data_IF_030759498504
#
_entry.id   IF_030759498504
#
_cell.length_a   1.000
_cell.length_b   1.000
_cell.length_c   1.000
_cell.angle_alpha   90.00
_cell.angle_beta   90.00
_cell.angle_gamma   90.00
#
_symmetry.space_group_name_H-M   'P 1'
#
loop_
_entity.id
_entity.type
_entity.pdbx_description
1 polymer ?
#
# COMPACT_ATOMS: atom_id res chain seq x y z
N UNK A 1 -25.83 -31.74 -8.50
CA UNK A 1 -24.98 -30.59 -7.61
C UNK A 1 -23.82 -31.06 -6.99
N UNK A 2 -22.89 -30.73 -6.57
CA UNK A 2 -21.53 -31.38 -6.30
C UNK A 2 -21.16 -30.57 -4.72
N UNK A 3 -21.43 -30.19 -3.95
CA UNK A 3 -21.11 -29.64 -2.75
C UNK A 3 -19.79 -30.13 -2.40
N UNK A 4 -19.39 -31.31 -2.35
CA UNK A 4 -17.80 -31.70 -2.27
C UNK A 4 -16.80 -31.10 -3.46
N UNK A 5 -17.15 -30.79 -4.48
CA UNK A 5 -16.25 -29.36 -5.56
C UNK A 5 -16.55 -28.49 -4.60
N UNK A 6 -17.35 -27.62 -3.88
CA UNK A 6 -17.45 -26.22 -3.25
C UNK A 6 -16.85 -26.21 -2.00
N UNK A 7 -17.21 -27.45 -0.99
CA UNK A 7 -16.08 -27.68 0.18
C UNK A 7 -14.38 -27.65 -0.24
N UNK A 8 -13.99 -28.27 -1.31
CA UNK A 8 -12.62 -28.50 -1.17
C UNK A 8 -12.21 -27.30 -2.24
N UNK A 9 -12.88 -26.26 -2.75
CA UNK A 9 -12.32 -25.08 -3.23
C UNK A 9 -12.30 -24.26 -1.70
N UNK A 10 -13.36 -24.72 -1.06
CA UNK A 10 -13.11 -23.81 0.33
C UNK A 10 -12.14 -24.23 1.48
N UNK A 11 -11.68 -25.48 1.11
CA UNK A 11 -10.98 -25.82 1.87
C UNK A 11 -9.68 -24.84 1.57
N UNK A 12 -9.40 -25.31 -0.12
CA UNK A 12 -8.12 -24.84 -0.51
C UNK A 12 -8.00 -23.20 -0.32
N UNK A 13 -8.97 -22.66 -0.29
CA UNK A 13 -9.13 -21.12 -0.31
C UNK A 13 -8.34 -20.50 0.91
N UNK A 14 -8.87 -21.55 2.44
CA UNK A 14 -8.99 -20.99 3.71
C UNK A 14 -7.02 -21.48 3.66
N UNK A 15 -6.26 -22.55 2.93
CA UNK A 15 -5.06 -23.29 3.28
C UNK A 15 -4.15 -22.03 2.62
N UNK A 16 -4.97 -21.69 1.67
CA UNK A 16 -4.01 -20.43 0.85
C UNK A 16 -3.27 -18.89 1.31
N UNK A 17 -5.30 -18.70 1.92
CA UNK A 17 -4.93 -17.48 2.65
C UNK A 17 -4.03 -17.78 4.03
N UNK A 18 -4.68 -18.50 4.39
CA UNK A 18 -3.54 -18.65 5.79
C UNK A 18 -1.97 -19.07 5.36
N UNK A 19 -1.44 -19.58 4.94
CA UNK A 19 -0.05 -19.47 3.84
C UNK A 19 0.45 -18.26 3.66
N UNK A 20 -0.65 -17.39 2.90
CA UNK A 20 -0.24 -16.01 2.56
C UNK A 20 0.19 -15.01 3.95
N UNK A 21 -0.62 -15.52 5.04
CA UNK A 21 -0.72 -14.58 6.40
C UNK A 21 0.87 -15.24 6.94
N UNK A 22 1.47 -16.13 6.92
CA UNK A 22 2.47 -16.83 7.42
C UNK A 22 3.42 -16.05 6.55
N UNK A 23 3.41 -16.12 5.06
CA UNK A 23 4.90 -15.62 4.35
C UNK A 23 4.66 -13.78 4.99
N UNK A 24 3.63 -13.70 4.96
CA UNK A 24 3.74 -12.04 5.29
C UNK A 24 4.42 -11.76 6.78
N UNK A 25 4.15 -12.42 7.60
CA UNK A 25 4.86 -12.29 8.69
C UNK A 25 5.73 -12.36 8.49
N UNK A 26 6.71 -13.78 7.56
CA UNK A 26 8.05 -14.23 7.79
C UNK A 26 8.63 -12.82 7.17
N UNK A 27 8.07 -12.39 5.70
CA UNK A 27 8.42 -11.12 5.02
C UNK A 27 8.99 -10.08 6.10
N UNK A 28 7.81 -9.50 7.24
CA UNK A 28 8.07 -8.70 7.87
C UNK A 28 9.14 -9.05 8.91
N UNK A 29 9.24 -9.99 9.58
CA UNK A 29 10.78 -10.45 10.05
C UNK A 29 12.19 -10.50 9.74
N UNK A 30 11.77 -10.49 8.24
CA UNK A 30 13.29 -10.61 7.81
C UNK A 30 13.46 -8.95 7.16
N UNK A 31 12.25 -8.24 7.03
CA UNK A 31 12.79 -6.83 6.64
C UNK A 31 13.11 -6.38 7.69
N UNK A 32 12.44 -6.98 9.39
CA UNK A 32 12.73 -6.03 10.04
C UNK A 32 14.70 -6.14 11.04
N UNK A 33 14.98 -7.34 10.29
CA UNK A 33 16.62 -7.61 10.31
C UNK A 33 17.18 -7.65 9.47
N UNK A 34 16.51 -7.09 7.97
CA UNK A 34 17.66 -6.43 7.18
C UNK A 34 17.48 -4.32 7.56
N UNK A 35 16.62 -4.10 7.95
CA UNK A 35 17.34 -2.48 8.87
C UNK A 35 17.56 -2.53 9.59
N UNK A 36 17.90 -3.40 10.63
CA UNK A 36 18.81 -3.55 11.68
C UNK A 36 19.90 -3.61 11.20
N UNK A 37 20.28 -4.93 10.50
CA UNK A 37 21.54 -5.17 9.57
C UNK A 37 22.36 -3.99 9.27
N UNK A 38 21.41 -3.39 8.38
CA UNK A 38 21.66 -2.34 7.29
C UNK A 38 22.04 -1.02 8.27
N UNK A 39 21.39 -0.58 9.08
CA UNK A 39 21.51 0.76 10.35
C UNK A 39 23.32 0.15 10.82
N UNK A 40 23.39 -1.09 11.47
CA UNK A 40 24.53 -1.51 11.90
C UNK A 40 25.92 -1.45 11.17
N UNK A 41 25.55 -1.99 9.64
CA UNK A 41 26.92 -1.84 8.26
C UNK A 41 27.26 -0.58 8.38
N UNK A 42 26.07 0.53 8.19
CA UNK A 42 26.37 1.80 7.74
C UNK A 42 26.91 2.31 8.37
N UNK A 43 26.35 2.21 10.02
CA UNK A 43 27.19 2.80 11.16
C UNK A 43 28.70 2.79 11.16
N UNK A 44 29.65 1.23 11.17
CA UNK A 44 30.68 0.95 11.04
C UNK A 44 31.78 1.74 9.50
N UNK A 45 30.82 1.70 8.54
CA UNK A 45 31.13 2.12 7.36
C UNK A 45 31.37 3.56 7.18
N UNK A 46 30.75 4.23 8.03
CA UNK A 46 31.02 5.63 8.52
C UNK A 46 31.67 5.69 9.50
N UNK A 47 31.86 4.98 10.54
CA UNK A 47 33.02 5.14 11.25
C UNK A 47 34.51 4.91 10.49
N UNK A 48 34.69 4.17 9.69
CA UNK A 48 35.88 3.61 9.16
C UNK A 48 36.06 4.36 7.91
N UNK A 49 35.28 5.24 7.67
CA UNK A 49 35.38 6.40 6.56
C UNK A 49 35.55 5.18 5.32
N UNK A 50 34.79 4.41 5.05
CA UNK A 50 34.65 3.44 3.77
C UNK A 50 33.17 3.61 3.32
N UNK A 51 33.36 4.29 2.21
CA UNK A 51 32.62 4.27 1.14
C UNK A 51 31.65 2.73 0.12
N UNK A 52 32.55 2.30 0.09
CA UNK A 52 32.25 1.05 -1.01
C UNK A 52 33.52 0.01 -0.53
N UNK A 53 32.66 -1.23 -0.91
CA UNK A 53 33.88 -2.45 -0.79
C UNK A 53 33.43 -4.15 -1.55
N UNK A 54 33.67 -4.68 -1.58
CA UNK A 54 33.31 -5.72 -2.57
C UNK A 54 33.59 -7.19 -1.87
N UNK A 55 32.74 -7.43 -1.72
CA UNK A 55 32.76 -9.19 -0.66
C UNK A 55 31.83 -10.10 -1.41
N UNK A 56 33.00 -11.55 -1.82
CA UNK A 56 32.44 -12.61 -2.19
C UNK A 56 31.19 -12.22 -3.88
N UNK A 57 31.79 -11.25 -4.70
CA UNK A 57 31.57 -10.49 -5.81
C UNK A 57 29.83 -9.67 -5.82
N UNK A 58 29.81 -9.77 -4.51
CA UNK A 58 28.48 -8.11 -3.95
C UNK A 58 29.58 -6.64 -3.46
N UNK A 59 29.12 -6.16 -4.37
CA UNK A 59 29.20 -4.64 -4.03
C UNK A 59 28.64 -4.10 -3.32
N UNK A 60 29.22 -3.42 -1.57
CA UNK A 60 28.49 -2.64 -0.61
C UNK A 60 28.95 -1.33 -0.95
N UNK A 61 27.89 -0.16 -1.10
CA UNK A 61 28.23 0.86 -1.08
C UNK A 61 27.72 1.72 -0.36
N UNK A 62 27.99 2.80 0.61
CA UNK A 62 26.99 3.53 1.20
C UNK A 62 26.42 4.86 0.85
N UNK A 63 25.32 4.89 1.11
CA UNK A 63 24.29 6.24 0.67
C UNK A 63 23.85 6.87 1.22
N UNK A 64 23.68 8.02 0.92
CA UNK A 64 23.05 9.12 1.61
C UNK A 64 21.54 9.51 0.64
N UNK A 65 20.40 9.13 0.88
CA UNK A 65 19.17 10.36 0.37
C UNK A 65 18.35 10.80 0.57
N UNK A 66 18.01 11.74 0.60
CA UNK A 66 17.57 12.45 1.07
C UNK A 66 16.27 12.31 1.08
N UNK A 67 14.83 12.46 2.08
CA UNK A 67 14.09 11.85 1.51
C UNK A 67 12.70 13.14 3.01
N UNK A 68 11.61 13.53 2.38
CA UNK A 68 11.57 14.61 2.93
C UNK A 68 9.88 14.30 2.52
N UNK A 69 8.56 15.09 3.41
CA UNK A 69 7.09 14.57 3.50
C UNK A 69 6.91 16.21 4.07
N UNK A 70 5.69 15.86 3.69
CA UNK A 70 5.29 16.99 4.41
C UNK A 70 4.75 16.83 6.52
N UNK A 71 5.18 18.26 6.66
CA UNK A 71 4.95 17.84 8.09
C UNK A 71 3.45 17.88 8.52
N UNK A 72 3.17 17.27 9.74
CA UNK A 72 1.67 16.97 10.23
C UNK A 72 1.46 18.44 10.20
N UNK A 73 -0.15 18.45 9.75
CA UNK A 73 -1.03 19.44 10.37
C UNK A 73 -0.23 20.68 9.20
N UNK A 74 0.70 21.13 8.63
CA UNK A 74 1.11 21.89 7.75
C UNK A 74 0.99 22.04 6.29
N UNK A 75 0.68 20.99 5.65
CA UNK A 75 0.30 20.07 4.12
C UNK A 75 -0.65 21.50 3.33
N UNK A 76 -1.22 22.22 3.78
CA UNK A 76 -2.06 23.34 3.14
C UNK A 76 -0.88 24.51 2.94
N UNK A 77 0.14 25.28 3.74
CA UNK A 77 0.68 26.01 4.12
C UNK A 77 2.27 25.56 3.60
N UNK A 78 2.00 24.29 3.36
CA UNK A 78 3.99 23.87 2.34
C UNK A 78 3.10 24.14 1.13
N UNK A 79 1.85 23.88 0.48
CA UNK A 79 1.52 23.92 -0.81
C UNK A 79 1.38 25.62 -1.11
N UNK A 80 0.27 26.59 -0.39
CA UNK A 80 0.80 27.73 -0.58
C UNK A 80 2.34 28.62 -1.04
N UNK A 81 3.27 27.69 -0.10
CA UNK A 81 4.73 28.32 -0.13
C UNK A 81 5.30 27.18 -1.35
N UNK A 82 4.90 26.49 -1.53
CA UNK A 82 6.03 26.00 -3.11
C UNK A 82 4.71 26.95 -4.40
N UNK A 83 3.15 27.10 -4.04
CA UNK A 83 3.03 27.99 -5.03
C UNK A 83 3.63 29.57 -4.82
N UNK A 84 3.99 30.16 -4.09
CA UNK A 84 4.39 31.28 -3.58
C UNK A 84 5.82 31.68 -4.34
N UNK A 85 7.08 30.37 -4.39
CA UNK A 85 8.25 29.89 -5.07
C UNK A 85 8.10 29.68 -6.16
N UNK A 86 6.95 29.44 -6.63
CA UNK A 86 7.47 29.36 -8.12
C UNK A 86 7.18 27.54 -8.36
N UNK A 87 7.15 27.05 -7.40
CA UNK A 87 7.26 25.39 -7.71
C UNK A 87 5.62 25.07 -7.33
N UNK A 88 4.86 25.42 -7.74
CA UNK A 88 3.22 25.24 -7.96
C UNK A 88 3.17 23.84 -8.68
N UNK A 89 4.21 23.26 -9.41
CA UNK A 89 3.82 22.03 -10.68
C UNK A 89 4.03 20.54 -9.42
N UNK A 90 4.87 20.72 -8.11
CA UNK A 90 4.71 20.17 -7.35
C UNK A 90 3.48 19.32 -6.89
N UNK A 91 2.56 20.25 -6.56
CA UNK A 91 1.01 20.26 -6.40
C UNK A 91 -0.14 19.80 -6.81
N UNK A 92 -0.22 18.92 -6.98
CA UNK A 92 -1.39 18.20 -7.50
C UNK A 92 -2.40 17.99 -6.78
N UNK A 93 -4.04 18.07 -7.26
CA UNK A 93 -5.09 17.58 -6.69
C UNK A 93 -5.34 16.05 -6.70
N UNK A 94 -5.53 15.38 -6.09
CA UNK A 94 -5.98 13.66 -6.28
C UNK A 94 -7.29 13.39 -5.57
N UNK A 95 -7.87 12.17 -5.78
CA UNK A 95 -8.68 11.32 -5.03
C UNK A 95 -8.77 10.23 -4.40
N UNK A 96 -8.75 10.03 -2.99
CA UNK A 96 -8.86 8.71 -2.56
C UNK A 96 -9.82 7.49 -2.92
N UNK A 97 -8.99 7.02 -3.49
CA UNK A 97 -9.68 5.71 -4.27
C UNK A 97 -10.89 4.94 -3.70
N UNK A 98 -10.10 4.90 -2.39
CA UNK A 98 -11.45 4.12 -1.29
C UNK A 98 -12.93 5.19 -0.93
N UNK A 99 -12.46 6.53 -0.64
CA UNK A 99 -13.53 7.63 -0.23
C UNK A 99 -13.93 7.78 -1.99
N UNK A 100 -13.65 7.71 -3.30
CA UNK A 100 -14.44 7.68 -3.90
C UNK A 100 -15.12 6.67 -4.43
N UNK A 101 -14.85 5.21 -4.23
CA UNK A 101 -16.02 3.89 -4.54
C UNK A 101 -16.95 4.06 -3.49
N UNK A 102 -16.89 5.10 -1.85
CA UNK A 102 -17.92 4.75 -1.20
C UNK A 102 -18.53 5.74 -1.64
N UNK A 103 -18.26 6.81 -2.27
CA UNK A 103 -19.10 8.06 -2.74
C UNK A 103 -20.19 7.82 -4.11
N UNK A 104 -19.28 7.24 -4.67
CA UNK A 104 -19.91 6.22 -6.21
C UNK A 104 -21.49 5.38 -6.07
N UNK A 105 -20.94 4.38 -4.67
CA UNK A 105 -21.87 3.57 -4.34
C UNK A 105 -23.02 4.49 -3.77
N UNK A 106 -22.66 5.09 -3.01
CA UNK A 106 -23.95 6.36 -2.20
C UNK A 106 -24.66 6.99 -3.41
N UNK A 107 -24.11 7.41 -4.51
CA UNK A 107 -24.69 8.34 -5.29
C UNK A 107 -25.46 7.23 -6.33
N UNK A 108 -25.59 6.14 -6.32
CA UNK A 108 -25.93 5.02 -7.65
C UNK A 108 -27.21 4.52 -6.56
N UNK A 109 -27.03 4.52 -5.79
CA UNK A 109 -27.79 3.96 -4.34
C UNK A 109 -28.79 4.47 -4.29
N UNK A 110 -28.78 6.54 -4.50
CA UNK A 110 -29.69 7.34 -4.29
C UNK A 110 -30.08 8.04 -5.33
N UNK A 111 -29.84 7.52 -6.70
CA UNK A 111 -30.02 7.70 -7.56
C UNK A 111 -31.02 6.55 -8.46
N UNK A 112 -31.87 5.77 -7.86
CA UNK A 112 -32.38 4.11 -7.95
C UNK A 112 -31.76 3.19 -8.61
N UNK A 113 -30.62 3.01 -8.16
CA UNK A 113 -29.81 1.82 -8.51
C UNK A 113 -28.92 1.80 -9.89
N UNK A 114 -28.53 3.74 -10.12
CA UNK A 114 -28.08 3.58 -11.58
C UNK A 114 -27.38 5.26 -11.31
N UNK A 115 -25.67 4.77 -12.05
CA UNK A 115 -24.84 6.19 -11.74
C UNK A 115 -25.72 7.21 -12.61
N UNK A 116 -25.45 8.54 -11.41
CA UNK A 116 -25.73 9.99 -11.77
C UNK A 116 -25.18 10.18 -13.32
N UNK A 117 -26.12 11.08 -14.15
CA UNK A 117 -25.37 11.64 -15.55
C UNK A 117 -24.22 12.00 -15.23
N UNK A 118 -23.76 13.29 -14.22
CA UNK A 118 -22.96 14.08 -14.09
C UNK A 118 -21.66 13.22 -13.97
N UNK A 119 -21.85 12.33 -13.09
CA UNK A 119 -20.79 11.09 -13.13
C UNK A 119 -19.99 10.26 -14.52
N UNK A 120 -20.92 10.06 -15.41
CA UNK A 120 -21.19 9.49 -16.44
C UNK A 120 -20.11 9.30 -17.13
N UNK A 121 -18.86 8.94 -18.19
CA UNK A 121 -17.68 9.38 -18.73
C UNK A 121 -16.92 9.88 -17.54
N UNK A 122 -16.73 9.91 -16.34
CA UNK A 122 -15.79 10.74 -15.51
C UNK A 122 -15.14 9.60 -14.43
N UNK A 123 -16.02 8.73 -14.28
CA UNK A 123 -15.70 7.54 -13.62
C UNK A 123 -15.82 6.21 -13.89
N UNK A 124 -15.07 5.15 -13.62
CA UNK A 124 -15.00 3.83 -14.01
C UNK A 124 -15.73 2.97 -12.94
N UNK A 125 -17.15 2.41 -13.24
CA UNK A 125 -17.05 1.30 -12.10
C UNK A 125 -17.21 0.22 -11.99
N UNK A 126 -17.07 -0.63 -11.74
CA UNK A 126 -17.26 -2.47 -12.03
C UNK A 126 -17.35 -2.49 -10.59
N UNK A 127 -17.98 -4.48 -10.22
CA UNK A 127 -18.54 -4.73 -9.01
C UNK A 127 -17.56 -5.71 -8.85
N UNK A 128 -16.57 -6.08 -8.29
CA UNK A 128 -16.08 -7.26 -7.74
C UNK A 128 -16.70 -8.21 -6.71
N UNK A 129 -16.83 -9.44 -7.25
CA UNK A 129 -17.80 -10.54 -6.45
C UNK A 129 -16.40 -11.41 -5.94
N UNK A 130 -16.43 -11.61 -4.76
CA UNK A 130 -15.28 -12.44 -3.77
C UNK A 130 -16.29 -13.30 -2.53
N UNK A 131 -15.53 -14.35 -2.41
CA UNK A 131 -15.75 -14.80 -1.17
C UNK A 131 -15.36 -14.88 0.10
N UNK A 132 -15.87 -13.72 1.06
CA UNK A 132 -15.19 -13.71 2.47
C UNK A 132 -15.07 -14.53 3.43
N UNK A 133 -13.56 -14.43 4.19
CA UNK A 133 -13.73 -15.96 5.34
C UNK A 133 -13.51 -15.60 6.12
N UNK A 134 -14.30 -15.37 7.14
CA UNK A 134 -14.42 -15.01 8.59
C UNK A 134 -15.13 -16.55 9.53
N UNK A 135 -14.37 -15.84 10.75
CA UNK A 135 -15.18 -16.63 11.84
C UNK A 135 -15.92 -16.85 11.58
N UNK A 136 -16.43 -17.92 12.31
CA UNK A 136 -17.90 -17.91 12.23
C UNK A 136 -17.99 -17.73 14.32
N UNK A 137 -19.52 -17.18 14.48
CA UNK A 137 -19.53 -17.31 15.93
C UNK A 137 -20.76 -17.77 16.11
N UNK A 138 -21.42 -18.98 15.78
CA UNK A 138 -22.18 -19.71 15.88
C UNK A 138 -21.27 -21.03 16.55
N UNK A 139 -21.75 -21.74 17.48
CA UNK A 139 -21.40 -23.13 18.20
C UNK A 139 -22.47 -24.05 17.61
#
# INVERSE_FOLDING_TARGET
MNNDRMFELADELKSLRDLKSDLEKQVKDVTAKINETDYRLSEIMAETETQNFTRAGTMFCLTTKTRASAAAGVKDNLFAALREQGFGDLVYETVNANTLSSFVKEQIEGNGDALPKWLTGLVNVFDKTSVSVRKSTRH
#
